data_IF_241395964303
#
_entry.id   IF_241395964303
#
_cell.length_a   1.000
_cell.length_b   1.000
_cell.length_c   1.000
_cell.angle_alpha   90.00
_cell.angle_beta   90.00
_cell.angle_gamma   90.00
#
_symmetry.space_group_name_H-M   'P 1'
#
loop_
_entity.id
_entity.type
_entity.pdbx_description
1 polymer ?
#
# COMPACT_ATOMS: atom_id res chain seq x y z
N UNK A 1 -0.18 5.39 -24.91
CA UNK A 1 0.09 5.06 -23.87
C UNK A 1 -0.79 6.54 -23.15
N UNK A 2 -1.63 6.00 -22.19
CA UNK A 2 -2.45 6.57 -21.29
C UNK A 2 -2.35 6.61 -20.08
N UNK A 3 -2.65 7.45 -18.37
CA UNK A 3 -2.24 6.76 -17.30
C UNK A 3 -2.84 5.32 -17.38
N UNK A 4 -4.30 5.26 -17.46
CA UNK A 4 -5.10 3.96 -16.66
C UNK A 4 -4.34 2.79 -17.59
N UNK A 5 -3.20 2.14 -19.01
CA UNK A 5 -2.54 1.65 -18.92
C UNK A 5 -1.42 1.46 -18.24
N UNK A 6 -0.99 2.82 -17.62
CA UNK A 6 0.22 3.09 -16.00
C UNK A 6 0.13 1.99 -15.63
N UNK A 7 -1.05 2.68 -14.78
CA UNK A 7 -1.89 2.20 -13.59
C UNK A 7 -1.72 0.99 -13.69
N UNK A 8 -2.91 -0.17 -14.61
CA UNK A 8 -2.54 -1.17 -14.88
C UNK A 8 -1.45 -2.19 -14.56
N UNK A 9 -0.65 -1.04 -15.49
CA UNK A 9 1.51 -2.28 -15.94
C UNK A 9 1.95 -2.09 -14.38
N UNK A 10 1.69 -0.69 -13.61
CA UNK A 10 1.92 -0.65 -12.11
C UNK A 10 1.94 -2.21 -11.07
N UNK A 11 -0.12 -2.01 -11.40
CA UNK A 11 -0.69 -3.24 -10.54
C UNK A 11 -0.14 -4.61 -10.96
N UNK A 12 0.41 -4.93 -12.11
CA UNK A 12 0.56 -5.89 -12.43
C UNK A 12 2.26 -6.11 -11.91
N UNK A 13 3.05 -4.99 -11.65
CA UNK A 13 4.55 -5.36 -11.45
C UNK A 13 4.30 -5.23 -10.16
N UNK A 14 3.64 -4.92 -9.14
CA UNK A 14 3.60 -4.70 -7.93
C UNK A 14 2.84 -6.14 -7.56
N UNK A 15 2.39 -6.86 -8.40
CA UNK A 15 1.75 -8.52 -7.89
C UNK A 15 3.10 -9.06 -8.52
N UNK A 16 3.58 -9.25 -9.41
CA UNK A 16 4.91 -10.13 -9.73
C UNK A 16 5.80 -9.80 -8.31
N UNK A 17 6.44 -8.56 -8.16
CA UNK A 17 6.77 -8.01 -7.15
C UNK A 17 6.57 -8.76 -5.71
N UNK A 18 5.50 -9.15 -5.36
CA UNK A 18 4.73 -9.20 -3.96
C UNK A 18 4.28 -10.78 -4.16
N UNK A 19 4.36 -11.36 -5.47
CA UNK A 19 4.69 -12.64 -5.64
C UNK A 19 2.72 -13.54 -5.50
N UNK A 20 1.96 -12.47 -5.84
CA UNK A 20 0.80 -12.72 -6.02
C UNK A 20 0.13 -14.14 -6.64
N UNK A 21 -0.08 -14.92 -6.31
CA UNK A 21 -1.03 -15.75 -6.83
C UNK A 21 -2.50 -16.09 -6.73
N UNK A 22 -3.18 -16.77 -7.42
CA UNK A 22 -4.72 -17.10 -6.31
C UNK A 22 -4.58 -18.40 -5.06
N UNK A 23 -5.70 -18.20 -4.47
CA UNK A 23 -5.82 -18.60 -3.18
C UNK A 23 -5.03 -18.26 -2.04
N UNK A 24 -4.49 -17.16 -2.33
CA UNK A 24 -3.67 -16.40 -0.72
C UNK A 24 -4.86 -15.54 -0.34
N UNK A 25 -4.44 -15.48 1.32
CA UNK A 25 -4.46 -14.14 2.29
C UNK A 25 -4.11 -13.30 1.77
N UNK A 26 -4.49 -12.13 1.54
CA UNK A 26 -4.05 -10.81 1.14
C UNK A 26 -4.72 -9.90 2.02
N UNK A 27 -3.30 -9.01 2.69
CA UNK A 27 -3.85 -7.94 3.79
C UNK A 27 -2.90 -6.50 3.01
N UNK A 28 -4.39 -6.16 2.65
CA UNK A 28 -3.68 -4.13 1.97
C UNK A 28 -3.85 -3.52 3.15
N UNK A 29 -3.10 -2.56 3.28
CA UNK A 29 -2.45 -1.75 4.25
C UNK A 29 -2.30 -0.37 3.77
N UNK A 30 -3.78 0.52 4.09
CA UNK A 30 -3.68 1.78 3.35
C UNK A 30 -4.54 1.63 1.92
N UNK A 31 -5.60 1.63 2.03
CA UNK A 31 -5.97 0.27 0.61
C UNK A 31 -6.66 1.99 -0.30
N UNK A 32 -6.74 3.48 0.18
CA UNK A 32 -6.78 4.35 -0.26
C UNK A 32 -8.63 4.11 -0.97
N UNK A 33 -8.78 4.53 -2.20
CA UNK A 33 -10.03 4.33 -3.00
C UNK A 33 -10.21 3.04 -3.68
N UNK A 34 -9.00 2.32 -3.41
CA UNK A 34 -9.34 0.75 -3.51
C UNK A 34 -8.45 0.12 -5.11
N UNK A 35 -7.83 0.93 -5.38
CA UNK A 35 -7.02 0.79 -6.91
C UNK A 35 -6.83 -1.05 -6.57
N UNK A 36 -5.88 -0.58 -5.71
CA UNK A 36 -4.85 -2.35 -5.65
C UNK A 36 -6.33 -3.66 -5.27
N UNK A 37 -6.85 -3.10 -3.77
CA UNK A 37 -7.72 -4.41 -3.54
C UNK A 37 -8.62 -4.65 -4.47
N UNK A 38 -9.45 -3.40 -5.28
CA UNK A 38 -10.43 -3.97 -5.94
C UNK A 38 -9.69 -4.95 -7.33
N UNK A 39 -8.74 -4.35 -7.72
CA UNK A 39 -8.21 -5.04 -8.96
C UNK A 39 -7.53 -6.43 -8.84
N UNK A 40 -6.85 -6.38 -7.23
CA UNK A 40 -6.61 -7.93 -7.13
C UNK A 40 -7.36 -9.05 -6.81
N UNK A 41 -8.85 -8.60 -6.11
CA UNK A 41 -10.11 -9.43 -5.93
C UNK A 41 -10.66 -9.67 -7.21
N UNK A 42 -10.54 -9.07 -8.48
CA UNK A 42 -10.95 -9.26 -10.00
C UNK A 42 -9.81 -10.34 -10.03
N UNK A 43 -8.41 -10.19 -10.27
CA UNK A 43 -7.30 -10.59 -11.14
C UNK A 43 -7.32 -12.24 -9.97
N UNK A 44 -8.00 -12.57 -8.96
CA UNK A 44 -7.54 -13.44 -7.93
C UNK A 44 -8.71 -13.82 -7.70
N UNK A 45 -9.37 -14.00 -8.64
CA UNK A 45 -10.89 -14.64 -7.40
C UNK A 45 -10.71 -15.68 -6.47
N UNK A 46 -10.04 -16.57 -6.25
CA UNK A 46 -10.04 -17.38 -5.36
C UNK A 46 -8.97 -17.22 -4.40
N UNK A 47 -8.38 -15.78 -4.51
CA UNK A 47 -7.97 -15.20 -3.08
C UNK A 47 -9.13 -14.82 -1.94
N UNK A 48 -8.39 -14.38 -0.76
CA UNK A 48 -9.06 -13.59 0.26
C UNK A 48 -8.54 -12.38 0.03
N UNK A 49 -9.40 -11.23 0.06
CA UNK A 49 -8.65 -9.53 0.65
C UNK A 49 -9.00 -9.09 1.38
N UNK A 50 -8.10 -8.33 2.17
CA UNK A 50 -8.20 -7.71 3.50
C UNK A 50 -7.79 -6.25 2.72
N UNK A 51 -8.59 -5.29 2.81
CA UNK A 51 -7.88 -3.96 2.81
C UNK A 51 -8.35 -3.21 4.20
N UNK A 52 -7.83 -2.31 4.45
CA UNK A 52 -7.74 -1.80 5.41
C UNK A 52 -7.54 0.23 5.18
N UNK A 53 -8.78 0.56 5.45
CA UNK A 53 -8.63 2.36 5.54
C UNK A 53 -8.59 2.70 6.76
N UNK A 54 -8.23 4.53 7.18
CA UNK A 54 -8.53 5.01 8.58
C UNK A 54 -10.16 6.26 7.95
N UNK A 55 -10.56 5.79 6.15
CA UNK A 55 -11.55 6.54 5.94
C UNK A 55 -12.61 5.53 5.94
N UNK A 56 -14.15 5.98 6.43
CA UNK A 56 -15.26 5.40 6.17
C UNK A 56 -16.08 5.82 4.79
N UNK A 57 -15.57 7.16 4.09
CA UNK A 57 -16.26 7.00 3.00
C UNK A 57 -14.96 6.25 1.54
N UNK A 58 -13.60 6.11 1.90
CA UNK A 58 -13.01 5.10 0.79
C UNK A 58 -14.00 3.98 1.65
N UNK A 59 -14.41 3.26 2.55
CA UNK A 59 -14.78 2.13 2.85
C UNK A 59 -15.93 1.85 2.06
N UNK A 60 -17.04 2.81 2.37
CA UNK A 60 -18.32 3.05 1.43
C UNK A 60 -18.27 2.90 -0.41
N UNK A 61 -17.03 3.27 -0.75
CA UNK A 61 -16.77 3.71 -1.74
C UNK A 61 -15.81 2.27 -2.49
N UNK A 62 -14.90 1.44 -1.60
CA UNK A 62 -14.75 0.44 -2.28
C UNK A 62 -16.06 -1.09 -2.31
N UNK A 63 -16.79 -0.82 -1.17
CA UNK A 63 -17.76 -1.83 -1.02
C UNK A 63 -18.95 -1.62 -2.28
N UNK A 64 -19.32 -0.06 -2.61
CA UNK A 64 -20.09 -0.13 -3.66
C UNK A 64 -19.52 -0.57 -4.90
N UNK A 65 -18.09 -1.03 -5.48
CA UNK A 65 -17.12 -0.96 -6.50
C UNK A 65 -16.85 -2.55 -6.39
N UNK A 66 -17.36 -3.02 -5.34
CA UNK A 66 -17.05 -4.60 -5.25
C UNK A 66 -18.63 -5.01 -5.40
N UNK A 67 -19.46 -4.43 -4.61
CA UNK A 67 -21.02 -4.73 -5.29
C UNK A 67 -21.57 -4.94 -7.07
N UNK A 68 -21.06 -3.41 -7.34
CA UNK A 68 -20.72 -3.54 -9.22
C UNK A 68 -19.86 -4.37 -9.46
N UNK A 69 -19.10 -4.95 -9.23
CA UNK A 69 -18.39 -5.92 -10.02
C UNK A 69 -18.52 -7.47 -9.58
N UNK A 70 -19.26 -7.62 -8.64
CA UNK A 70 -19.80 -8.80 -8.24
C UNK A 70 -18.70 -9.51 -7.52
N UNK A 71 -17.47 -9.05 -6.92
CA UNK A 71 -16.87 -9.39 -6.17
C UNK A 71 -16.83 -9.79 -4.81
N UNK A 72 -17.03 -10.58 -4.24
CA UNK A 72 -17.24 -11.42 -3.38
C UNK A 72 -16.42 -12.12 -2.22
N UNK A 73 -15.07 -11.57 -2.69
CA UNK A 73 -13.43 -12.50 -1.99
C UNK A 73 -12.82 -10.67 -1.50
N UNK A 74 -13.24 -9.52 -1.13
CA UNK A 74 -12.99 -8.37 -0.75
C UNK A 74 -13.47 -8.02 0.41
N UNK A 75 -12.99 -7.74 2.01
CA UNK A 75 -13.55 -7.53 2.89
C UNK A 75 -12.44 -5.97 3.25
N UNK A 76 -13.14 -5.05 3.38
CA UNK A 76 -12.44 -3.56 3.79
C UNK A 76 -12.44 -3.00 5.39
N UNK A 77 -11.93 -2.99 6.23
CA UNK A 77 -11.83 -2.65 7.92
C UNK A 77 -11.70 -1.14 7.94
N UNK A 78 -12.62 -0.61 8.69
CA UNK A 78 -12.32 0.95 8.81
C UNK A 78 -11.44 0.94 10.11
N UNK A 79 -9.90 1.36 10.21
CA UNK A 79 -9.19 1.14 11.33
C UNK A 79 -7.46 2.22 11.07
N UNK A 80 -7.56 2.89 11.72
CA UNK A 80 -6.13 3.09 12.06
C UNK A 80 -4.90 1.95 12.16
N UNK A 81 -3.89 1.61 11.40
CA UNK A 81 -3.26 0.66 11.71
C UNK A 81 -2.92 0.85 12.73
N UNK A 82 -2.32 1.76 13.86
CA UNK A 82 -1.49 1.71 14.61
C UNK A 82 -2.49 1.07 16.01
N UNK A 83 -4.07 0.96 15.21
CA UNK A 83 -4.92 0.48 16.69
C UNK A 83 -5.21 -0.91 15.83
N UNK A 84 -4.91 -1.47 14.70
CA UNK A 84 -5.32 -2.23 14.22
C UNK A 84 -5.22 -4.09 14.82
N UNK A 85 -6.07 -4.71 14.86
CA UNK A 85 -5.59 -6.06 15.93
C UNK A 85 -6.34 -6.90 14.60
N UNK A 86 -5.43 -8.14 14.49
CA UNK A 86 -5.81 -9.25 13.50
C UNK A 86 -5.44 -10.53 14.11
N UNK A 87 -6.76 -11.74 14.06
CA UNK A 87 -6.33 -12.71 14.72
C UNK A 87 -6.16 -13.72 13.44
N UNK A 88 -6.38 -13.67 12.17
CA UNK A 88 -5.99 -14.54 11.17
C UNK A 88 -4.56 -13.95 10.30
N UNK A 89 -4.04 -14.82 9.75
CA UNK A 89 -2.72 -14.78 8.94
C UNK A 89 -2.76 -15.01 7.61
N UNK A 90 -2.11 -14.09 6.97
CA UNK A 90 -2.21 -13.49 5.58
C UNK A 90 -0.81 -14.13 4.94
N UNK A 91 -0.82 -14.77 3.79
CA UNK A 91 0.35 -15.20 2.99
C UNK A 91 1.58 -13.54 2.54
N UNK A 92 0.08 -12.61 1.85
CA UNK A 92 0.61 -11.72 1.72
C UNK A 92 1.04 -10.34 2.45
N UNK A 93 1.46 -9.31 3.00
CA UNK A 93 0.87 -7.85 2.98
C UNK A 93 1.51 -6.69 2.10
N UNK A 94 0.84 -5.86 1.57
CA UNK A 94 0.78 -4.94 0.68
C UNK A 94 0.59 -3.92 1.21
N UNK A 95 1.35 -3.40 0.90
CA UNK A 95 1.39 -1.16 1.07
C UNK A 95 1.68 -0.45 0.21
N UNK A 96 0.81 0.43 -0.10
CA UNK A 96 1.36 1.32 -1.61
C UNK A 96 0.97 2.45 -0.71
N UNK A 97 2.16 3.65 -0.86
CA UNK A 97 2.15 5.08 -0.40
C UNK A 97 1.20 5.14 0.77
N UNK A 98 1.72 4.41 1.54
CA UNK A 98 1.15 4.55 3.21
C UNK A 98 2.12 4.93 4.28
N UNK A 99 3.01 4.41 4.12
CA UNK A 99 4.35 4.69 5.00
C UNK A 99 5.01 5.40 5.50
N UNK A 100 4.69 6.28 4.54
CA UNK A 100 5.31 7.86 4.62
C UNK A 100 4.43 8.72 5.88
N UNK A 101 3.34 7.97 5.95
CA UNK A 101 2.53 8.13 7.59
C UNK A 101 3.07 8.02 8.08
N UNK A 102 3.33 6.88 8.68
CA UNK A 102 3.89 5.95 9.64
C UNK A 102 5.18 6.08 10.46
N UNK A 103 5.32 6.85 11.89
CA UNK A 103 6.51 7.02 12.73
C UNK A 103 7.33 6.20 13.27
N UNK A 104 6.18 5.03 13.88
CA UNK A 104 6.85 4.29 14.31
C UNK A 104 7.25 2.67 13.54
N UNK A 105 8.26 2.82 12.92
CA UNK A 105 8.26 1.27 11.90
C UNK A 105 8.59 -0.21 12.38
N UNK A 106 9.13 0.42 13.25
CA UNK A 106 9.60 -1.15 14.45
C UNK A 106 8.22 -1.61 15.24
N UNK A 107 7.42 -0.76 15.67
CA UNK A 107 5.87 -1.50 15.84
C UNK A 107 5.21 -1.99 14.93
N UNK A 108 4.84 -1.04 13.89
CA UNK A 108 4.25 -1.65 12.58
C UNK A 108 4.86 -3.12 12.06
N UNK A 109 6.16 -3.01 11.53
CA UNK A 109 6.69 -3.98 11.32
C UNK A 109 6.68 -5.33 12.49
N UNK A 110 6.67 -5.34 13.19
CA UNK A 110 6.38 -5.89 14.52
C UNK A 110 5.11 -6.62 14.29
N UNK A 111 3.98 -6.10 14.49
CA UNK A 111 2.48 -6.63 14.13
C UNK A 111 2.28 -6.88 12.22
N UNK A 112 2.91 -6.27 11.62
CA UNK A 112 3.02 -7.24 10.27
C UNK A 112 3.50 -8.38 10.22
N UNK A 113 4.68 -8.92 10.65
CA UNK A 113 5.40 -10.11 11.09
C UNK A 113 4.50 -11.27 11.96
N UNK A 114 3.46 -10.81 12.84
CA UNK A 114 2.65 -11.22 13.59
C UNK A 114 1.47 -12.03 13.08
N UNK A 115 1.32 -10.97 12.11
CA UNK A 115 -0.04 -11.45 10.63
C UNK A 115 0.36 -12.23 9.89
N UNK A 116 1.54 -12.37 9.50
CA UNK A 116 2.11 -13.03 8.25
C UNK A 116 2.28 -14.35 8.55
N UNK A 117 2.51 -15.42 7.84
CA UNK A 117 2.48 -17.00 7.52
C UNK A 117 3.80 -16.61 7.73
N UNK A 118 4.68 -17.79 7.96
CA UNK A 118 5.67 -18.31 8.46
C UNK A 118 7.08 -17.80 6.94
N UNK A 119 5.95 -18.12 6.10
CA UNK A 119 6.58 -17.94 4.14
C UNK A 119 5.98 -16.64 3.68
N UNK A 120 5.63 -16.31 4.45
CA UNK A 120 4.46 -14.58 4.09
C UNK A 120 5.87 -13.64 3.72
N UNK A 121 5.04 -12.69 2.73
CA UNK A 121 5.68 -11.86 2.46
C UNK A 121 5.48 -10.16 2.19
N UNK A 122 5.89 -9.25 2.96
CA UNK A 122 5.31 -7.91 3.00
C UNK A 122 5.76 -7.38 1.60
N UNK A 123 5.47 -6.73 0.42
CA UNK A 123 5.85 -5.92 -0.28
C UNK A 123 5.15 -4.46 0.05
N UNK A 124 6.10 -3.75 -0.16
CA UNK A 124 6.13 -2.04 0.26
C UNK A 124 6.35 -1.29 -1.24
N UNK A 125 5.52 -0.34 -1.44
CA UNK A 125 5.79 0.59 -2.40
C UNK A 125 6.16 2.07 -1.68
N UNK A 126 6.37 2.92 -1.44
CA UNK A 126 7.25 3.82 -0.63
C UNK A 126 7.90 5.12 -1.58
N UNK A 127 7.79 6.20 -1.99
CA UNK A 127 8.49 7.25 -2.36
C UNK A 127 9.79 7.44 -1.08
N UNK A 128 10.80 7.72 -1.33
CA UNK A 128 11.96 7.96 -0.84
C UNK A 128 13.09 8.64 -1.14
N UNK A 129 13.54 9.43 -0.31
CA UNK A 129 15.16 10.34 -0.72
C UNK A 129 16.27 9.30 -0.79
N UNK A 130 16.98 9.35 -2.07
CA UNK A 130 17.73 8.56 -2.14
C UNK A 130 19.22 8.41 -0.92
N UNK A 131 19.28 8.97 0.06
CA UNK A 131 20.20 9.31 0.88
C UNK A 131 20.02 9.91 2.52
N UNK A 132 18.43 10.71 2.11
CA UNK A 132 18.00 11.64 3.54
C UNK A 132 16.94 11.05 4.55
N UNK A 133 16.88 10.88 5.47
CA UNK A 133 15.57 10.74 6.04
C UNK A 133 15.28 12.12 7.11
N UNK A 134 13.60 12.50 7.04
CA UNK A 134 13.53 13.63 7.21
C UNK A 134 12.45 13.82 7.15
N UNK A 135 11.65 14.67 8.18
CA UNK A 135 9.80 15.38 8.79
C UNK A 135 9.70 16.04 7.51
N UNK A 136 7.97 15.95 7.35
CA UNK A 136 7.99 16.99 6.12
C UNK A 136 7.16 18.24 7.20
N UNK A 137 8.51 19.29 7.24
CA UNK A 137 8.15 20.44 7.43
C UNK A 137 7.34 21.61 7.31
N UNK A 138 6.49 22.13 7.21
CA UNK A 138 5.73 23.37 6.65
C UNK A 138 5.07 23.37 5.25
N UNK A 139 4.06 24.03 4.90
CA UNK A 139 3.82 24.21 3.64
C UNK A 139 2.19 23.28 3.29
N UNK A 140 1.76 23.74 2.06
CA UNK A 140 0.46 23.22 2.32
C UNK A 140 0.34 21.98 1.95
N UNK A 141 0.89 21.38 1.30
CA UNK A 141 0.96 19.35 1.22
C UNK A 141 1.39 19.35 2.47
N UNK A 142 2.11 19.64 3.43
CA UNK A 142 2.36 18.86 4.65
C UNK A 142 0.77 19.15 5.44
N UNK A 143 0.45 20.46 5.68
CA UNK A 143 -0.65 20.56 5.96
C UNK A 143 -1.86 19.81 5.81
N UNK A 144 -1.99 19.19 4.95
CA UNK A 144 -3.52 19.28 4.14
C UNK A 144 -3.23 17.68 3.66
N UNK A 145 -2.49 16.85 3.45
CA UNK A 145 -2.53 15.58 2.68
C UNK A 145 -1.25 14.64 3.48
N UNK A 146 0.10 15.72 4.31
CA UNK A 146 1.29 14.70 4.93
C UNK A 146 1.35 15.25 6.67
N UNK A 147 0.45 15.72 7.24
CA UNK A 147 0.07 16.09 8.02
C UNK A 147 0.81 15.18 9.34
N UNK A 148 2.12 15.23 9.44
CA UNK A 148 2.64 14.63 10.56
C UNK A 148 3.42 13.44 9.62
N UNK A 149 3.72 13.29 8.57
CA UNK A 149 4.30 12.24 7.52
C UNK A 149 6.12 12.65 7.53
N UNK A 150 6.61 11.90 6.73
CA UNK A 150 8.30 11.63 6.53
C UNK A 150 8.73 11.70 5.63
N UNK A 151 9.67 11.92 4.89
CA UNK A 151 10.21 11.27 3.79
C UNK A 151 11.16 10.46 4.20
N UNK A 152 11.13 9.13 4.13
CA UNK A 152 12.49 8.09 4.26
C UNK A 152 13.13 7.83 3.72
N UNK A 153 14.56 8.01 3.86
CA UNK A 153 15.44 7.37 2.83
C UNK A 153 15.10 6.38 2.29
N UNK A 154 15.63 5.59 1.37
CA UNK A 154 15.48 4.54 0.47
C UNK A 154 16.18 3.39 1.32
N UNK A 155 17.04 3.08 2.20
CA UNK A 155 17.59 2.10 3.39
C UNK A 155 17.07 2.24 4.59
N UNK A 156 15.48 3.15 4.64
CA UNK A 156 15.23 3.19 6.02
C UNK A 156 14.91 2.04 6.55
N UNK A 157 13.97 1.31 6.17
CA UNK A 157 13.27 0.09 6.40
C UNK A 157 14.40 -0.85 6.18
N UNK A 158 15.86 -1.10 5.60
CA UNK A 158 16.55 -2.10 6.16
C UNK A 158 16.73 -2.22 7.68
N UNK A 159 16.89 -0.58 8.34
CA UNK A 159 17.44 -0.40 9.77
C UNK A 159 16.13 -1.12 10.90
N UNK A 160 15.08 -1.99 10.45
CA UNK A 160 14.60 -2.68 10.95
C UNK A 160 14.05 -4.31 10.53
N UNK A 161 15.07 -4.66 11.29
CA UNK A 161 15.52 -6.29 10.77
C UNK A 161 14.75 -7.10 12.13
N UNK A 162 14.35 -6.34 13.03
CA UNK A 162 14.39 -7.64 14.40
C UNK A 162 13.24 -8.51 14.28
N UNK A 163 12.34 -8.12 13.39
CA UNK A 163 11.32 -8.91 13.26
C UNK A 163 10.87 -9.62 11.61
N UNK A 164 11.62 -8.76 10.78
CA UNK A 164 11.26 -9.49 9.04
C UNK A 164 12.94 -9.02 8.46
N UNK A 165 13.27 -9.33 7.29
CA UNK A 165 14.33 -8.92 6.83
C UNK A 165 14.04 -8.65 5.40
N UNK A 166 14.40 -7.79 4.77
CA UNK A 166 14.54 -7.37 3.44
C UNK A 166 15.13 -8.56 2.42
N UNK A 167 14.18 -8.84 1.82
CA UNK A 167 14.71 -9.98 0.81
C UNK A 167 15.18 -9.18 -0.94
N UNK A 168 14.24 -8.37 -1.38
CA UNK A 168 14.27 -7.48 -2.84
C UNK A 168 14.61 -6.31 -2.28
N UNK A 169 15.39 -5.41 -3.13
CA UNK A 169 14.80 -3.71 -3.17
C UNK A 169 14.41 -2.97 -4.65
N UNK A 170 13.75 -2.57 -5.46
CA UNK A 170 13.66 -2.00 -6.91
C UNK A 170 14.24 -0.15 -6.66
N UNK A 171 14.56 0.32 -7.48
CA UNK A 171 14.61 1.50 -7.12
C UNK A 171 13.48 1.68 -9.00
N UNK A 172 12.41 2.55 -8.92
CA UNK A 172 11.92 3.19 -9.90
C UNK A 172 12.31 4.83 -9.86
N UNK A 173 12.87 4.81 -11.09
CA UNK A 173 12.98 6.36 -11.37
C UNK A 173 11.35 7.72 -11.13
N UNK A 174 12.41 8.07 -10.27
CA UNK A 174 10.79 9.26 -9.78
C UNK A 174 10.08 10.46 -11.00
N UNK A 175 10.88 10.06 -12.50
CA UNK A 175 10.06 10.52 -13.64
C UNK A 175 8.66 10.06 -13.94
N UNK A 176 8.38 8.63 -13.26
CA UNK A 176 6.99 8.14 -13.48
C UNK A 176 6.32 8.61 -12.56
N UNK A 177 6.47 9.27 -11.46
CA UNK A 177 5.52 9.99 -10.78
C UNK A 177 5.14 11.11 -11.08
N UNK A 178 6.26 12.31 -11.61
CA UNK A 178 6.34 13.43 -12.46
C UNK A 178 4.98 13.47 -13.43
N UNK A 179 5.62 12.17 -14.43
CA UNK A 179 4.56 12.21 -15.55
C UNK A 179 2.97 11.75 -14.72
N UNK A 180 2.63 11.01 -14.07
CA UNK A 180 1.83 10.78 -13.06
C UNK A 180 1.39 12.28 -12.69
N UNK A 181 1.92 13.13 -12.07
CA UNK A 181 1.15 14.24 -11.89
C UNK A 181 0.97 15.44 -12.79
N UNK A 182 1.46 14.95 -13.97
CA UNK A 182 1.04 16.18 -15.25
C UNK A 182 0.14 15.56 -15.47
N UNK A 183 -0.48 13.98 -15.77
CA UNK A 183 -1.82 13.52 -16.18
C UNK A 183 -2.68 13.59 -14.88
N UNK A 184 -2.51 14.27 -13.97
CA UNK A 184 -3.25 13.94 -12.99
C UNK A 184 -3.63 15.95 -13.30
N UNK A 185 -2.69 16.69 -13.15
CA UNK A 185 -3.53 18.38 -13.96
C UNK A 185 -3.89 18.33 -14.83
N UNK A 186 -3.29 17.85 -15.87
CA UNK A 186 -4.52 18.36 -16.79
C UNK A 186 -6.11 17.13 -17.28
N UNK A 187 -6.22 17.08 -15.98
CA UNK A 187 -7.84 16.47 -15.55
C UNK A 187 -8.67 17.55 -14.77
N UNK A 188 -7.41 18.43 -14.18
CA UNK A 188 -7.82 19.52 -13.15
C UNK A 188 -8.58 20.87 -13.77
N UNK A 189 -7.52 20.49 -15.09
CA UNK A 189 -8.03 21.82 -15.96
C UNK A 189 -9.09 22.04 -16.60
#
# INVERSE_FOLDING_TARGET
DNINDAEEAMLELYAERAQLRGGQRILELGCGWGSFCLWAAERYPGSHITAVSNSHGQREYIEAQARLRALDNLEVITCNVADLTLDQRFDRVVSIEMLEHVRNYRELLKNVASWLEPEGLMFVHIFCHAHLHYPFDGGWMTDNFFAGGQMPAFDTLMHFSEHMRVADSWRVNGLHYAQTLEAWLEKLD
#
